data_IF_840434788829
#
_entry.id   IF_840434788829
#
_cell.length_a   1.000
_cell.length_b   1.000
_cell.length_c   1.000
_cell.angle_alpha   90.00
_cell.angle_beta   90.00
_cell.angle_gamma   90.00
#
_symmetry.space_group_name_H-M   'P 1'
#
loop_
_entity.id
_entity.type
_entity.pdbx_description
1 polymer ?
#
# COMPACT_ATOMS: atom_id res chain seq x y z
N UNK A 1 14.02 -17.97 -23.89
CA UNK A 1 13.20 -16.82 -23.70
C UNK A 1 12.40 -16.17 -22.52
N UNK A 2 12.54 -15.26 -22.14
CA UNK A 2 11.58 -14.12 -21.04
C UNK A 2 10.22 -14.90 -21.01
N UNK A 3 10.19 -15.96 -20.10
CA UNK A 3 8.23 -16.38 -20.21
C UNK A 3 7.75 -15.12 -20.67
N UNK A 4 6.24 -15.47 -21.00
CA UNK A 4 5.34 -14.23 -21.31
C UNK A 4 4.93 -14.01 -19.82
N UNK A 5 4.62 -12.63 -19.50
CA UNK A 5 4.07 -12.37 -18.19
C UNK A 5 2.76 -12.91 -18.07
N UNK A 6 2.61 -13.38 -17.07
CA UNK A 6 1.20 -13.97 -16.94
C UNK A 6 -0.03 -13.06 -16.65
N UNK A 7 -1.51 -12.59 -16.45
CA UNK A 7 -1.87 -11.98 -15.88
C UNK A 7 -2.33 -11.87 -14.61
N UNK A 8 -1.86 -12.84 -13.76
CA UNK A 8 -1.84 -12.69 -12.55
C UNK A 8 -0.32 -12.18 -12.30
N UNK A 9 0.42 -12.65 -12.79
CA UNK A 9 1.96 -11.05 -12.54
C UNK A 9 1.64 -10.50 -12.44
N UNK A 10 1.03 -9.93 -13.60
CA UNK A 10 0.88 -8.59 -14.70
C UNK A 10 -0.02 -7.21 -13.63
N UNK A 11 -0.97 -8.42 -13.32
CA UNK A 11 -2.22 -7.71 -12.13
C UNK A 11 -1.39 -7.32 -10.76
N UNK A 12 -0.77 -8.40 -9.72
CA UNK A 12 0.22 -8.26 -8.93
C UNK A 12 0.80 -7.29 -8.75
N UNK A 13 2.04 -7.07 -9.77
CA UNK A 13 2.74 -6.00 -10.32
C UNK A 13 2.17 -4.48 -10.37
N UNK A 14 1.86 -4.58 -11.44
CA UNK A 14 0.56 -3.04 -11.36
C UNK A 14 -0.04 -2.36 -10.13
N UNK A 15 -1.00 -3.51 -9.63
CA UNK A 15 -1.66 -2.86 -8.18
C UNK A 15 -0.84 -2.43 -7.36
N UNK A 16 0.28 -3.33 -6.93
CA UNK A 16 1.48 -2.98 -6.33
C UNK A 16 2.05 -1.64 -6.31
N UNK A 17 2.08 -1.32 -7.63
CA UNK A 17 3.01 -0.18 -8.30
C UNK A 17 2.05 1.07 -7.87
N UNK A 18 0.69 0.83 -8.42
CA UNK A 18 -0.59 1.50 -8.07
C UNK A 18 -0.82 1.59 -6.14
N UNK A 19 -0.62 1.08 -5.45
CA UNK A 19 -0.47 1.49 -3.71
C UNK A 19 0.82 1.53 -3.76
N UNK A 20 2.18 1.58 -3.88
CA UNK A 20 2.98 2.34 -3.81
C UNK A 20 2.96 4.17 -4.02
N UNK A 21 2.46 4.11 -5.33
CA UNK A 21 2.90 5.59 -5.79
C UNK A 21 1.59 6.35 -4.93
N UNK A 22 0.14 5.91 -4.69
CA UNK A 22 -0.56 6.59 -3.91
C UNK A 22 -0.11 6.58 -2.60
N UNK A 23 0.33 5.61 -1.81
CA UNK A 23 1.28 5.56 -0.31
C UNK A 23 2.25 6.67 -0.22
N UNK A 24 3.15 6.78 -1.21
CA UNK A 24 4.40 7.76 -2.04
C UNK A 24 3.57 9.27 -1.82
N UNK A 25 2.22 9.56 -2.50
CA UNK A 25 1.62 10.58 -2.30
C UNK A 25 1.50 11.15 -0.92
N UNK A 26 0.61 10.42 -0.38
CA UNK A 26 0.50 10.47 1.02
C UNK A 26 1.72 11.01 2.11
N UNK A 27 2.85 10.23 1.94
CA UNK A 27 4.19 10.41 2.52
C UNK A 27 5.09 11.94 2.07
N UNK A 28 4.87 12.15 0.61
CA UNK A 28 5.95 13.17 -0.11
C UNK A 28 4.94 14.41 -0.03
N UNK A 29 3.71 14.59 -0.40
CA UNK A 29 2.94 15.93 -1.00
C UNK A 29 1.55 15.91 0.29
N UNK A 30 0.74 14.82 0.70
CA UNK A 30 -0.31 15.51 1.20
C UNK A 30 -0.05 15.35 2.19
N UNK A 31 0.94 14.29 3.23
CA UNK A 31 0.74 15.21 4.82
C UNK A 31 1.88 16.21 4.98
N UNK A 32 2.85 16.49 4.26
CA UNK A 32 3.37 18.08 4.62
C UNK A 32 2.46 19.02 3.98
N UNK A 33 2.11 19.08 2.69
CA UNK A 33 0.71 20.08 2.74
C UNK A 33 0.18 20.14 3.19
N UNK A 34 -0.43 19.38 3.93
CA UNK A 34 -1.63 19.54 5.17
C UNK A 34 -0.85 20.12 6.60
N UNK A 35 0.38 19.62 6.59
CA UNK A 35 0.74 20.48 7.96
C UNK A 35 0.45 21.69 7.71
N UNK A 36 1.12 22.05 6.37
CA UNK A 36 1.52 23.44 6.22
C UNK A 36 0.30 24.30 6.07
N UNK A 37 -0.85 24.07 5.35
CA UNK A 37 -2.19 24.37 5.41
C UNK A 37 -2.76 24.77 6.63
N UNK A 38 -2.57 24.00 7.69
CA UNK A 38 -2.65 24.39 9.18
C UNK A 38 -3.26 23.59 10.10
N UNK A 39 -3.68 23.19 10.95
CA UNK A 39 -4.64 21.86 11.29
C UNK A 39 -6.19 21.71 11.08
N UNK A 40 -6.75 22.87 11.06
CA UNK A 40 -8.49 22.96 10.74
C UNK A 40 -8.41 22.66 9.11
N UNK A 41 -7.56 23.49 8.25
CA UNK A 41 -7.73 22.73 6.74
C UNK A 41 -7.57 21.61 6.72
N UNK A 42 -6.69 21.20 7.20
CA UNK A 42 -6.07 19.81 7.18
C UNK A 42 -6.85 18.90 7.53
N UNK A 43 -7.67 18.86 8.84
CA UNK A 43 -8.78 18.01 9.78
C UNK A 43 -9.80 17.80 8.43
N UNK A 44 -10.31 19.18 8.04
CA UNK A 44 -11.72 19.11 7.21
C UNK A 44 -11.48 18.60 5.77
N UNK A 45 -10.15 18.73 4.91
CA UNK A 45 -9.97 18.13 3.85
C UNK A 45 -9.94 16.54 4.06
N UNK A 46 -8.87 15.77 5.34
CA UNK A 46 -8.75 14.90 5.51
C UNK A 46 -10.00 13.85 5.78
N UNK A 47 -11.16 14.45 6.05
CA UNK A 47 -12.59 13.73 6.51
C UNK A 47 -13.32 13.58 5.36
N UNK A 48 -12.93 14.17 3.91
CA UNK A 48 -13.74 14.28 2.85
C UNK A 48 -12.65 13.28 1.74
N UNK A 49 -11.53 13.04 2.38
CA UNK A 49 -10.85 12.21 1.49
C UNK A 49 -10.40 10.98 1.42
N UNK A 50 -10.36 10.86 2.86
CA UNK A 50 -9.59 9.51 3.76
C UNK A 50 -10.88 8.26 3.30
N UNK A 51 -11.84 8.68 3.47
CA UNK A 51 -12.97 7.42 2.98
C UNK A 51 -12.84 6.60 1.89
N UNK A 52 -12.69 7.84 0.60
CA UNK A 52 -12.62 7.07 -0.95
C UNK A 52 -10.97 6.61 -1.18
N UNK A 53 -10.25 7.16 -0.13
CA UNK A 53 -8.87 6.54 -0.78
C UNK A 53 -8.35 4.98 0.08
N UNK A 54 -9.04 5.00 1.32
CA UNK A 54 -9.44 4.22 2.42
C UNK A 54 -9.68 2.54 1.23
N UNK A 55 -10.52 2.71 0.58
CA UNK A 55 -11.09 1.93 0.04
C UNK A 55 -10.55 1.23 -1.63
N UNK A 56 -9.85 2.01 -2.67
CA UNK A 56 -9.18 2.01 -3.26
C UNK A 56 -7.75 1.36 -2.85
N UNK A 57 -6.86 1.52 -1.40
CA UNK A 57 -5.68 1.15 -1.40
C UNK A 57 -6.03 -0.31 -0.63
N UNK A 58 -7.23 -0.82 -0.25
CA UNK A 58 -7.35 -1.83 0.76
C UNK A 58 -7.62 -3.03 -1.06
N UNK A 59 -8.48 -2.45 -1.67
CA UNK A 59 -8.31 -3.41 -3.32
C UNK A 59 -7.15 -3.54 -3.68
N UNK A 60 -6.78 -2.34 -4.05
CA UNK A 60 -5.03 -2.68 -4.67
C UNK A 60 -4.46 -3.63 -3.93
N UNK A 61 -4.34 -3.62 -2.41
CA UNK A 61 -3.75 -4.75 -1.83
C UNK A 61 -4.09 -5.84 -1.98
N UNK A 62 -5.61 -6.17 -1.74
CA UNK A 62 -5.91 -7.58 -2.03
C UNK A 62 -5.77 -7.91 -3.28
N UNK A 63 -5.89 -6.94 -4.73
CA UNK A 63 -5.84 -8.02 -5.79
C UNK A 63 -3.89 -8.53 -5.92
N UNK A 64 -2.87 -7.09 -5.33
CA UNK A 64 -2.32 -7.54 -5.57
C UNK A 64 -1.51 -8.72 -4.93
N UNK A 65 -1.76 -9.09 -3.76
CA UNK A 65 -1.78 -10.19 -2.53
C UNK A 65 -2.53 -11.55 -3.65
N UNK A 66 -3.67 -11.54 -4.25
CA UNK A 66 -4.04 -12.64 -4.46
C UNK A 66 -3.44 -12.92 -6.45
N UNK A 67 -3.19 -12.10 -6.76
CA UNK A 67 -2.26 -11.92 -7.73
C UNK A 67 -1.21 -12.56 -7.51
N UNK A 68 -0.24 -11.96 -6.67
CA UNK A 68 1.18 -12.69 -6.46
C UNK A 68 0.92 -14.12 -5.96
N UNK A 69 -0.13 -14.46 -4.91
CA UNK A 69 -0.48 -15.79 -4.66
C UNK A 69 -1.04 -16.50 -5.72
N UNK A 70 -1.88 -16.21 -6.72
CA UNK A 70 -2.41 -17.07 -7.99
C UNK A 70 -1.14 -17.22 -9.10
N UNK A 71 -0.05 -15.98 -9.57
CA UNK A 71 1.16 -16.71 -9.69
C UNK A 71 2.36 -17.55 -8.99
N UNK A 72 2.39 -17.76 -7.69
CA UNK A 72 2.97 -18.76 -7.45
C UNK A 72 2.70 -20.42 -7.16
N UNK A 73 1.04 -20.44 -7.21
CA UNK A 73 0.47 -21.38 -7.40
C UNK A 73 0.97 -21.73 -9.05
N UNK A 74 1.01 -21.44 -9.84
CA UNK A 74 1.50 -21.45 -11.44
C UNK A 74 2.41 -21.74 -11.68
N UNK A 75 3.44 -21.52 -10.84
CA UNK A 75 5.25 -22.03 -11.01
C UNK A 75 5.54 -23.06 -10.61
N UNK A 76 4.64 -23.82 -10.35
CA UNK A 76 5.20 -25.15 -10.11
C UNK A 76 5.31 -26.71 -11.63
N UNK A 77 5.69 -25.93 -12.56
CA UNK A 77 5.84 -26.83 -13.77
C UNK A 77 6.79 -26.68 -14.94
N UNK A 78 8.31 -26.33 -14.45
CA UNK A 78 9.23 -25.39 -15.58
C UNK A 78 10.50 -26.44 -14.36
N UNK A 79 10.98 -27.77 -15.26
CA UNK A 79 12.24 -28.15 -14.71
C UNK A 79 13.43 -27.20 -14.73
N UNK A 80 14.11 -26.62 -13.46
CA UNK A 80 15.16 -25.94 -13.38
C UNK A 80 14.83 -25.06 -12.65
N UNK A 81 15.89 -25.36 -11.31
CA UNK A 81 15.76 -24.07 -10.31
C UNK A 81 14.46 -23.70 -9.37
N UNK A 82 13.95 -24.18 -9.69
CA UNK A 82 12.38 -23.39 -9.15
C UNK A 82 11.78 -22.93 -8.20
N UNK A 83 12.46 -23.49 -6.82
CA UNK A 83 12.58 -23.00 -5.31
C UNK A 83 12.76 -21.19 -5.59
N UNK A 84 13.40 -20.58 -6.20
CA UNK A 84 13.46 -19.24 -6.25
C UNK A 84 12.12 -18.45 -6.27
N UNK A 85 11.74 -18.01 -7.58
CA UNK A 85 10.50 -17.87 -8.46
C UNK A 85 9.18 -17.63 -7.41
N UNK A 86 8.71 -19.16 -6.81
CA UNK A 86 7.69 -19.43 -5.62
C UNK A 86 7.84 -18.35 -4.33
N UNK A 87 8.98 -18.88 -4.19
CA UNK A 87 9.49 -17.66 -3.06
C UNK A 87 9.28 -15.65 -3.15
N UNK A 88 9.74 -15.36 -4.14
CA UNK A 88 9.64 -13.94 -4.36
C UNK A 88 7.75 -14.03 -4.53
N UNK A 89 7.17 -14.47 -5.75
CA UNK A 89 5.68 -13.78 -5.33
C UNK A 89 5.10 -14.32 -3.92
N UNK A 90 5.47 -14.66 -3.28
CA UNK A 90 5.13 -15.09 -1.57
C UNK A 90 5.20 -14.28 -0.65
N UNK A 91 6.66 -14.42 -1.06
CA UNK A 91 7.43 -12.81 0.02
C UNK A 91 6.97 -11.52 -0.82
N UNK A 92 6.39 -11.25 -1.77
CA UNK A 92 5.68 -10.07 -2.33
C UNK A 92 4.27 -9.95 -1.72
N UNK A 93 3.65 -11.37 -1.72
CA UNK A 93 2.43 -11.63 -0.99
C UNK A 93 2.32 -11.00 -0.13
N UNK A 94 3.31 -11.54 0.86
CA UNK A 94 2.88 -11.53 2.21
C UNK A 94 3.34 -9.90 2.41
N UNK A 95 4.08 -9.24 2.09
CA UNK A 95 4.56 -7.79 1.92
C UNK A 95 2.84 -6.88 1.24
N UNK A 96 2.40 -7.37 0.63
CA UNK A 96 1.23 -6.43 0.22
C UNK A 96 -0.09 -7.26 1.38
N UNK A 97 -0.21 -8.12 1.53
CA UNK A 97 -1.10 -8.59 2.47
C UNK A 97 -1.09 -8.32 4.08
N UNK A 98 -0.10 -7.85 4.31
CA UNK A 98 0.92 -6.91 5.93
C UNK A 98 -0.12 -5.82 5.39
N UNK A 99 0.09 -4.96 4.66
CA UNK A 99 -0.96 -3.56 4.59
C UNK A 99 -2.11 -3.23 5.03
N UNK A 100 -2.91 -4.38 5.25
CA UNK A 100 -4.06 -4.59 5.90
C UNK A 100 -3.94 -4.46 7.22
N UNK A 101 -3.62 -5.37 8.04
CA UNK A 101 -3.43 -5.60 9.54
C UNK A 101 -2.21 -3.85 9.98
N UNK A 102 -1.29 -3.58 9.03
CA UNK A 102 -0.55 -2.42 9.61
C UNK A 102 -1.59 -1.53 9.33
N UNK A 103 -2.79 -1.21 8.06
CA UNK A 103 -3.61 0.21 8.18
C UNK A 103 -4.50 -0.26 9.47
N UNK A 104 -5.31 -1.22 9.83
CA UNK A 104 -6.27 -1.38 10.59
C UNK A 104 -5.35 -1.42 12.23
N UNK A 105 -4.39 -1.35 12.33
CA UNK A 105 -3.99 -1.41 13.61
C UNK A 105 -3.45 0.16 13.83
N UNK A 106 -2.05 0.58 12.67
CA UNK A 106 -1.38 1.77 13.17
C UNK A 106 -2.08 2.94 12.71
N UNK A 107 -2.89 2.67 11.75
CA UNK A 107 -3.07 3.71 10.80
C UNK A 107 -4.80 4.54 11.18
N UNK A 108 -5.79 3.37 11.57
CA UNK A 108 -7.10 3.83 11.93
C UNK A 108 -7.39 4.13 13.21
N UNK A 109 -6.51 3.89 14.23
CA UNK A 109 -6.80 4.73 15.34
C UNK A 109 -6.87 6.24 15.24
N UNK A 110 -5.82 6.64 14.64
CA UNK A 110 -5.22 8.13 14.39
C UNK A 110 -6.09 8.96 13.48
N UNK A 111 -6.45 7.53 12.14
CA UNK A 111 -7.55 8.48 10.89
C UNK A 111 -8.88 8.56 12.01
N UNK A 112 -9.35 7.94 12.72
CA UNK A 112 -10.56 8.13 13.57
C UNK A 112 -10.43 9.08 14.31
N UNK A 113 -9.37 9.91 14.80
CA UNK A 113 -9.48 10.89 15.83
C UNK A 113 -9.06 11.94 14.64
N UNK A 114 -8.75 12.24 13.54
CA UNK A 114 -8.56 12.95 13.35
C UNK A 114 -9.96 13.33 12.27
N UNK A 115 -10.86 12.39 12.29
CA UNK A 115 -11.99 12.62 11.43
C UNK A 115 -13.51 12.82 12.65
N UNK A 116 -13.58 12.29 13.70
CA UNK A 116 -14.07 12.60 14.67
C UNK A 116 -13.72 14.03 15.39
N UNK A 117 -12.74 14.73 15.28
CA UNK A 117 -12.76 16.25 15.18
C UNK A 117 -13.19 16.90 13.82
N UNK A 118 -13.32 16.38 12.85
CA UNK A 118 -13.56 17.12 11.60
C UNK A 118 -15.49 16.86 11.72
N UNK A 119 -15.90 16.02 12.42
CA UNK A 119 -17.47 15.79 12.76
C UNK A 119 -17.64 17.25 13.49
N UNK A 120 -17.12 17.90 14.43
CA UNK A 120 -17.35 18.52 15.57
C UNK A 120 -16.94 19.65 14.86
N UNK A 121 -16.40 19.70 13.40
CA UNK A 121 -15.94 20.97 12.82
C UNK A 121 -14.63 21.81 13.31
N UNK A 122 -13.84 20.75 13.97
CA UNK A 122 -12.57 21.79 14.68
C UNK A 122 -11.33 20.69 14.13
N UNK A 123 -10.57 21.74 14.53
CA UNK A 123 -9.31 20.85 14.67
C UNK A 123 -8.94 19.41 14.98
N UNK A 124 -7.94 18.96 14.42
CA UNK A 124 -7.37 17.52 15.09
C UNK A 124 -6.04 18.31 16.20
N UNK A 125 -5.96 17.32 16.92
CA UNK A 125 -4.68 17.90 17.69
C UNK A 125 -3.50 18.10 16.82
N UNK A 126 -2.43 19.00 16.67
CA UNK A 126 -1.38 18.78 15.99
C UNK A 126 -0.58 17.73 16.02
N UNK A 127 -0.34 17.36 17.16
CA UNK A 127 -0.06 15.91 17.16
C UNK A 127 -0.46 14.67 16.77
N UNK A 128 -1.51 14.48 16.94
CA UNK A 128 -2.61 13.25 15.77
C UNK A 128 -2.27 13.66 14.57
N UNK A 129 -1.97 15.21 14.27
CA UNK A 129 -1.97 15.69 12.78
C UNK A 129 -0.26 14.98 11.91
N UNK A 130 0.51 15.28 13.10
CA UNK A 130 2.05 14.64 12.95
C UNK A 130 2.16 13.09 13.06
N UNK A 131 1.90 12.60 13.88
CA UNK A 131 1.76 11.04 14.10
C UNK A 131 0.95 10.53 13.13
N UNK A 132 0.25 11.02 12.01
CA UNK A 132 -0.23 10.40 10.58
C UNK A 132 0.94 10.04 9.61
N UNK A 133 1.87 11.00 9.25
CA UNK A 133 2.92 11.22 8.36
C UNK A 133 3.50 9.41 8.71
N UNK A 134 4.36 9.53 9.64
CA UNK A 134 5.36 8.26 9.50
C UNK A 134 4.49 6.99 9.91
N UNK A 135 3.15 6.63 9.40
CA UNK A 135 2.49 5.39 9.77
C UNK A 135 2.55 5.52 8.27
N UNK A 136 2.61 6.52 7.62
CA UNK A 136 2.48 5.95 6.04
C UNK A 136 3.68 5.71 5.34
N UNK A 137 4.89 6.23 6.06
CA UNK A 137 5.89 5.80 5.54
C UNK A 137 6.40 4.67 5.32
N UNK A 138 6.08 4.02 6.37
CA UNK A 138 5.97 1.93 6.45
C UNK A 138 5.33 1.69 5.65
N UNK A 139 4.05 2.36 5.07
CA UNK A 139 3.51 2.04 3.88
C UNK A 139 3.88 2.02 2.31
N UNK A 140 4.81 3.13 1.95
CA UNK A 140 5.46 3.10 1.21
C UNK A 140 6.63 2.10 0.96
N UNK A 141 7.43 2.38 2.26
CA UNK A 141 8.49 1.50 2.07
C UNK A 141 8.30 0.24 1.95
N UNK A 142 7.65 -0.60 2.32
CA UNK A 142 7.09 -1.53 2.35
C UNK A 142 6.52 -2.12 1.02
N UNK A 143 5.49 -0.87 0.26
CA UNK A 143 4.76 -1.47 -1.43
C UNK A 143 5.70 -1.58 -1.91
N UNK A 144 7.49 -0.41 -1.66
CA UNK A 144 8.45 -0.12 -2.70
C UNK A 144 9.37 -1.67 -2.76
N UNK A 145 9.10 -2.19 -1.60
CA UNK A 145 10.30 -3.38 -1.58
C UNK A 145 9.44 -4.49 -2.06
N UNK A 146 8.26 -4.76 -2.10
CA UNK A 146 7.27 -5.35 -2.62
C UNK A 146 7.31 -5.33 -4.32
N UNK A 147 7.11 -4.01 -5.14
CA UNK A 147 7.36 -3.85 -6.04
C UNK A 147 8.65 -4.08 -6.42
N UNK A 148 9.58 -4.10 -6.16
CA UNK A 148 11.01 -4.42 -6.30
C UNK A 148 11.13 -6.21 -6.46
N UNK A 149 10.89 -6.63 -5.26
CA UNK A 149 10.76 -8.00 -5.76
C UNK A 149 10.13 -8.41 -6.51
N UNK A 150 8.26 -8.16 -6.54
CA UNK A 150 7.60 -8.83 -7.81
C UNK A 150 8.47 -8.10 -9.50
N UNK A 151 9.25 -7.17 -9.65
CA UNK A 151 9.78 -6.82 -10.17
C UNK A 151 10.52 -7.60 -11.08
N UNK A 152 11.63 -7.64 -9.75
CA UNK A 152 12.73 -9.23 -10.02
C UNK A 152 12.40 -10.28 -10.45
N UNK A 153 11.10 -10.88 -9.65
CA UNK A 153 10.39 -11.76 -10.07
C UNK A 153 9.86 -11.53 -11.53
N UNK A 154 9.08 -10.84 -11.99
CA UNK A 154 8.62 -10.43 -13.67
C UNK A 154 9.95 -10.92 -14.56
N UNK A 155 10.94 -9.66 -14.20
CA UNK A 155 12.63 -10.04 -14.94
C UNK A 155 13.14 -11.71 -15.11
N UNK A 156 12.93 -12.18 -14.26
CA UNK A 156 13.63 -13.47 -14.18
C UNK A 156 12.51 -14.59 -14.40
N UNK A 157 11.23 -14.66 -14.98
CA UNK A 157 10.63 -15.43 -15.36
C UNK A 157 10.69 -16.23 -16.81
#
# INVERSE_FOLDING_TARGET
>A
MPGTATVPALLAYSSCCAFMGAAGVFTFSAHPGGIEAGPLAYTLWFNKMFPKVAALQAAMAVVSTGGAVTQALRGGGGGGGGGGQRGLWLTGAGLMAFMLPWTLRAIMPINRAIMAAAEQGRAAPLETLKAWGPVHNVRTAVAAVAAAIMSYALYTM
#
